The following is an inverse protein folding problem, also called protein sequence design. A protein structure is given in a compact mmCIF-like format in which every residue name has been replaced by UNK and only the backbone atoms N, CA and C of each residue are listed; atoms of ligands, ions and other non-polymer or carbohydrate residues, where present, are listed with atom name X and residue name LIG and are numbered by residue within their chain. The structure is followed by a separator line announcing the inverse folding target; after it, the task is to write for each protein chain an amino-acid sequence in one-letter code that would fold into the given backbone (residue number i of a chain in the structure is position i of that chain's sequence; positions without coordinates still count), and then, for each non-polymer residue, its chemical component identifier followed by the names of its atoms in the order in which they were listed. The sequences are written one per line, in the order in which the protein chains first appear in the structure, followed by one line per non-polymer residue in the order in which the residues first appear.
data_IF_685777666498
#
_entry.id   IF_685777666498
#
_cell.length_a   1.000
_cell.length_b   1.000
_cell.length_c   1.000
_cell.angle_alpha   90.00
_cell.angle_beta   90.00
_cell.angle_gamma   90.00
#
_symmetry.space_group_name_H-M   'P 1'
#
loop_
_entity.id
_entity.type
_entity.pdbx_description
1 polymer ?
#
# COMPACT_ATOMS: atom_id res chain seq x y z
N UNK A 1 35.62 -42.53 -15.68
CA UNK A 1 34.85 -43.61 -16.27
C UNK A 1 33.70 -42.99 -16.49
N UNK A 2 32.76 -43.65 -17.78
CA UNK A 2 31.52 -42.95 -18.15
C UNK A 2 30.26 -43.08 -17.79
N UNK A 3 30.35 -44.02 -16.71
CA UNK A 3 28.65 -44.58 -15.80
C UNK A 3 29.06 -43.44 -14.17
N UNK A 4 30.46 -43.13 -14.31
CA UNK A 4 30.57 -42.11 -13.18
C UNK A 4 30.12 -40.60 -13.54
N UNK A 5 30.57 -40.39 -14.84
CA UNK A 5 30.46 -39.02 -15.07
C UNK A 5 29.08 -38.76 -15.37
N UNK A 6 28.06 -39.89 -15.99
CA UNK A 6 27.04 -40.03 -15.73
C UNK A 6 26.18 -39.74 -14.80
N UNK A 7 26.49 -40.37 -13.99
CA UNK A 7 26.06 -40.25 -12.24
C UNK A 7 25.82 -39.00 -11.97
N UNK A 8 27.46 -38.40 -11.85
CA UNK A 8 27.43 -37.01 -11.48
C UNK A 8 27.17 -35.72 -12.04
N UNK A 9 26.91 -36.05 -13.45
CA UNK A 9 26.25 -35.17 -14.44
C UNK A 9 24.50 -34.98 -13.95
N UNK A 10 23.66 -36.48 -13.57
CA UNK A 10 22.38 -36.31 -13.01
C UNK A 10 22.65 -35.69 -11.71
N UNK A 11 23.44 -36.35 -11.14
CA UNK A 11 23.50 -35.61 -9.37
C UNK A 11 23.39 -33.32 -9.62
N UNK A 12 24.39 -33.28 -10.79
CA UNK A 12 24.33 -31.76 -10.44
C UNK A 12 23.44 -31.30 -11.30
N UNK A 13 22.78 -32.14 -12.07
CA UNK A 13 21.62 -31.36 -13.24
C UNK A 13 20.54 -31.48 -12.10
N UNK A 14 20.36 -32.46 -11.25
CA UNK A 14 19.24 -32.51 -10.11
C UNK A 14 19.18 -30.99 -9.06
N UNK A 15 20.27 -30.72 -8.39
CA UNK A 15 20.63 -30.21 -7.84
C UNK A 15 20.30 -28.68 -7.91
N UNK A 16 20.89 -28.30 -9.63
CA UNK A 16 20.93 -27.34 -10.38
C UNK A 16 19.25 -26.93 -10.63
N UNK A 17 18.57 -28.02 -11.26
CA UNK A 17 16.66 -27.50 -10.98
C UNK A 17 16.31 -27.01 -9.57
N UNK A 18 16.60 -27.89 -8.69
CA UNK A 18 16.08 -28.06 -7.33
C UNK A 18 16.89 -26.00 -7.27
N UNK A 19 17.94 -25.52 -7.00
CA UNK A 19 18.02 -24.29 -7.26
C UNK A 19 17.16 -23.41 -7.40
N UNK A 20 17.16 -23.75 -8.66
CA UNK A 20 16.61 -22.57 -10.25
C UNK A 20 15.12 -22.72 -9.79
N UNK A 21 14.61 -23.56 -9.14
CA UNK A 21 12.82 -23.82 -8.06
C UNK A 21 12.87 -23.28 -6.93
N UNK A 22 14.10 -23.56 -6.17
CA UNK A 22 13.68 -22.16 -4.87
C UNK A 22 13.65 -20.80 -5.31
N UNK A 23 14.86 -20.72 -6.03
CA UNK A 23 15.13 -19.53 -6.84
C UNK A 23 13.98 -18.80 -7.13
N UNK A 24 13.10 -18.85 -7.69
CA UNK A 24 11.87 -19.05 -8.98
C UNK A 24 10.46 -18.76 -7.32
N UNK A 25 10.78 -19.96 -7.18
CA UNK A 25 9.83 -19.73 -5.64
C UNK A 25 9.69 -18.49 -4.38
N UNK A 26 11.30 -18.25 -4.19
CA UNK A 26 11.88 -17.16 -3.46
C UNK A 26 11.28 -15.97 -3.97
N UNK A 27 11.11 -15.64 -5.74
CA UNK A 27 11.05 -14.56 -6.22
C UNK A 27 9.52 -14.33 -6.57
N UNK A 28 9.19 -15.72 -6.44
CA UNK A 28 7.47 -15.44 -6.60
C UNK A 28 6.59 -14.88 -4.89
N UNK A 29 7.50 -15.48 -4.07
CA UNK A 29 7.05 -14.90 -2.78
C UNK A 29 7.50 -13.63 -2.69
N UNK A 30 8.58 -13.14 -2.82
CA UNK A 30 9.38 -11.40 -2.86
C UNK A 30 7.97 -11.02 -3.57
N UNK A 31 7.59 -10.97 -4.85
CA UNK A 31 6.76 -10.36 -5.98
C UNK A 31 5.54 -10.51 -5.10
N UNK A 32 5.17 -11.39 -4.77
CA UNK A 32 3.69 -11.10 -3.59
C UNK A 32 3.41 -10.51 -2.61
N UNK A 33 4.79 -10.29 -1.67
CA UNK A 33 5.37 -9.13 -0.66
C UNK A 33 5.12 -8.12 -1.26
N UNK A 34 5.70 -8.01 -2.15
CA UNK A 34 5.84 -6.38 -2.84
C UNK A 34 4.71 -5.70 -3.07
N UNK A 35 3.77 -7.11 -4.02
CA UNK A 35 1.93 -6.37 -4.52
C UNK A 35 1.39 -6.19 -2.98
N UNK A 36 1.34 -6.64 -2.07
CA UNK A 36 0.71 -6.34 -0.78
C UNK A 36 1.13 -5.25 -0.42
N UNK A 37 2.27 -4.99 0.09
CA UNK A 37 3.04 -3.74 0.59
C UNK A 37 2.76 -2.47 -0.23
N UNK A 38 2.66 -2.77 -1.76
CA UNK A 38 2.12 -1.81 -2.78
C UNK A 38 0.32 -1.08 -2.57
N UNK A 39 -0.21 -2.52 -2.66
CA UNK A 39 -1.66 -2.23 -1.92
C UNK A 39 -1.64 -1.24 -1.02
N UNK A 40 -1.15 -1.83 0.30
CA UNK A 40 -1.63 -1.39 1.65
C UNK A 40 -0.89 -0.01 1.58
N UNK A 41 0.19 0.76 0.88
CA UNK A 41 0.76 1.91 0.97
C UNK A 41 -0.63 3.10 0.09
N UNK A 42 -1.07 2.06 -0.98
CA UNK A 42 -2.32 2.64 -1.57
C UNK A 42 -3.31 3.03 -0.83
N UNK A 43 -3.66 2.16 -0.13
CA UNK A 43 -4.84 1.87 1.12
C UNK A 43 -4.60 3.04 2.18
N UNK A 44 -3.15 3.05 2.03
CA UNK A 44 -3.35 4.30 3.54
C UNK A 44 -3.21 5.31 2.62
N UNK A 45 -2.22 5.68 1.92
CA UNK A 45 -2.49 7.09 0.87
C UNK A 45 -3.71 7.57 0.79
N UNK A 46 -4.71 6.59 0.47
CA UNK A 46 -5.83 7.15 0.12
C UNK A 46 -6.80 7.46 1.05
N UNK A 47 -6.93 6.62 2.50
CA UNK A 47 -7.50 6.93 3.31
C UNK A 47 -6.96 8.10 4.45
N UNK A 48 -5.82 8.23 4.42
CA UNK A 48 -5.17 9.54 4.69
C UNK A 48 -5.44 10.77 3.75
N UNK A 49 -5.88 10.70 2.37
CA UNK A 49 -6.36 11.98 1.91
C UNK A 49 -7.76 11.90 2.30
N UNK A 50 -8.79 10.51 1.75
CA UNK A 50 -9.94 10.97 2.37
C UNK A 50 -10.55 11.50 3.92
N UNK A 51 -9.61 11.30 4.82
CA UNK A 51 -9.26 11.97 6.64
C UNK A 51 -9.24 13.44 6.40
N UNK A 52 -8.18 13.89 5.49
CA UNK A 52 -7.75 14.73 5.14
C UNK A 52 -9.27 15.98 4.67
N UNK A 53 -9.61 15.55 3.35
CA UNK A 53 -10.51 15.97 3.31
C UNK A 53 -11.76 16.18 3.80
N UNK A 54 -12.02 14.98 4.95
CA UNK A 54 -12.95 15.38 6.02
C UNK A 54 -12.81 16.41 6.84
N UNK A 55 -11.57 16.49 7.17
CA UNK A 55 -11.72 17.17 8.42
C UNK A 55 -11.28 18.39 7.37
N UNK A 56 -11.13 18.88 6.64
CA UNK A 56 -11.22 20.37 5.48
C UNK A 56 -12.67 20.93 5.36
N UNK A 57 -13.89 19.92 5.28
CA UNK A 57 -15.16 20.11 5.30
C UNK A 57 -15.74 20.30 6.13
N UNK A 58 -15.51 19.67 6.96
CA UNK A 58 -15.85 19.79 8.73
C UNK A 58 -15.56 21.23 9.47
N UNK A 59 -14.12 21.64 8.77
CA UNK A 59 -13.11 22.76 9.29
C UNK A 59 -14.09 24.01 9.09
N UNK A 60 -14.58 24.23 7.28
CA UNK A 60 -14.95 24.83 6.01
C UNK A 60 -16.74 25.13 6.59
N UNK A 61 -17.32 23.79 7.42
CA UNK A 61 -18.18 23.56 7.36
C UNK A 61 -18.77 24.77 8.99
N UNK A 62 -17.92 24.40 9.93
CA UNK A 62 -17.78 25.15 11.08
C UNK A 62 -17.50 26.60 11.22
N UNK A 63 -16.77 27.23 10.65
CA UNK A 63 -16.06 28.48 10.12
C UNK A 63 -17.12 28.96 9.34
N UNK A 64 -18.15 28.54 8.16
CA UNK A 64 -19.23 29.03 7.63
C UNK A 64 -20.33 29.51 8.70
N UNK A 65 -20.50 28.76 9.48
CA UNK A 65 -21.89 28.48 10.57
C UNK A 65 -21.25 29.51 11.46
N UNK A 66 -20.27 29.85 12.02
CA UNK A 66 -19.65 30.60 12.37
C UNK A 66 -19.80 32.43 11.99
N UNK A 67 -19.43 32.65 10.93
CA UNK A 67 -19.55 33.55 10.03
C UNK A 67 -20.91 33.73 9.79
N UNK A 68 -21.86 33.00 9.54
CA UNK A 68 -23.31 33.60 9.79
C UNK A 68 -23.93 33.73 10.90
N UNK A 69 -23.86 33.14 11.91
CA UNK A 69 -24.00 33.59 13.15
C UNK A 69 -23.51 34.92 14.06
N UNK A 70 -22.13 34.85 13.43
CA UNK A 70 -21.97 36.71 13.90
C UNK A 70 -22.04 37.26 13.24
N UNK A 71 -22.41 37.15 12.06
CA UNK A 71 -23.87 37.86 10.72
C UNK A 71 -25.38 38.59 11.48
N UNK A 72 -25.62 37.26 12.18
CA UNK A 72 -27.05 37.31 12.57
C UNK A 72 -27.19 38.55 13.69
N UNK A 73 -25.68 37.89 14.51
CA UNK A 73 -26.05 39.24 15.93
C UNK A 73 -25.50 39.87 15.46
N UNK A 74 -24.96 40.28 14.84
CA UNK A 74 -24.54 41.78 14.22
C UNK A 74 -25.83 42.62 13.78
N UNK A 75 -26.81 41.61 12.83
CA UNK A 75 -27.72 42.47 12.56
C UNK A 75 -29.09 42.44 13.87
N UNK A 76 -28.56 41.72 14.21
CA UNK A 76 -29.44 41.79 15.91
C UNK A 76 -28.94 43.32 16.56
N UNK A 77 -27.72 43.40 17.05
CA UNK A 77 -26.98 44.21 17.45
C UNK A 77 -27.34 45.96 17.28
N UNK A 78 -27.93 45.49 15.41
CA UNK A 78 -28.47 46.77 15.14
C UNK A 78 -29.90 47.72 15.38
N UNK A 79 -30.50 47.01 16.12
CA UNK A 79 -31.93 46.97 16.85
C UNK A 79 -31.66 47.55 18.01
#
# INVERSE_FOLDING_TARGET
EAALMIAEAKTNATALVKRRQKMAEDKIAAAERSAIDSIRAKAVTAATAAAAALIAENHDAKADKGMVDSAIKGLGGLN
#
